data_IF_560613053627
#
_entry.id   IF_560613053627
#
_cell.length_a   1.000
_cell.length_b   1.000
_cell.length_c   1.000
_cell.angle_alpha   90.00
_cell.angle_beta   90.00
_cell.angle_gamma   90.00
#
_symmetry.space_group_name_H-M   'P 1'
#
loop_
_entity.id
_entity.type
_entity.pdbx_description
1 polymer ?
#
# COMPACT_ATOMS: atom_id res chain seq x y z
N UNK A 1 -52.49 8.52 -4.66
CA UNK A 1 -51.88 7.83 -3.30
C UNK A 1 -51.46 6.80 -3.52
N UNK A 2 -50.12 6.21 -3.66
CA UNK A 2 -48.83 6.92 -3.75
C UNK A 2 -47.73 5.89 -4.99
N UNK A 3 -47.30 6.98 -5.63
CA UNK A 3 -45.92 6.67 -6.37
C UNK A 3 -44.85 6.83 -5.33
N UNK A 4 -43.96 6.18 -4.86
CA UNK A 4 -42.73 5.99 -4.72
C UNK A 4 -42.16 4.94 -4.14
N UNK A 5 -41.44 4.27 -5.58
CA UNK A 5 -40.57 3.60 -5.84
C UNK A 5 -39.40 4.22 -5.75
N UNK A 6 -38.49 3.84 -4.63
CA UNK A 6 -37.27 4.39 -3.85
C UNK A 6 -36.36 3.95 -5.33
N UNK A 7 -36.06 5.23 -5.73
CA UNK A 7 -34.82 5.36 -6.83
C UNK A 7 -33.34 5.50 -5.69
N UNK A 8 -33.06 3.85 -6.14
CA UNK A 8 -31.80 3.85 -5.40
C UNK A 8 -31.26 2.50 -6.89
N UNK A 9 -30.59 3.37 -7.48
CA UNK A 9 -29.87 1.95 -8.52
C UNK A 9 -28.65 2.84 -9.38
N UNK A 10 -27.61 2.71 -8.78
CA UNK A 10 -26.33 2.32 -9.79
C UNK A 10 -25.61 3.73 -10.52
N UNK A 11 -24.68 4.55 -9.53
CA UNK A 11 -23.25 5.21 -9.92
C UNK A 11 -22.57 4.03 -10.29
N UNK A 12 -22.73 2.99 -11.69
CA UNK A 12 -22.25 2.01 -12.33
C UNK A 12 -21.60 2.58 -13.16
N UNK A 13 -20.42 2.76 -13.26
CA UNK A 13 -19.83 3.84 -14.28
C UNK A 13 -18.48 4.48 -14.34
N UNK A 14 -17.00 3.91 -13.93
CA UNK A 14 -16.13 3.98 -14.04
C UNK A 14 -15.13 3.75 -13.16
N UNK A 15 -15.34 2.25 -12.30
CA UNK A 15 -14.83 1.53 -11.27
C UNK A 15 -13.56 0.76 -11.34
N UNK A 16 -12.75 0.53 -12.94
CA UNK A 16 -11.57 0.32 -13.01
C UNK A 16 -10.34 1.18 -12.76
N UNK A 17 -10.60 2.44 -13.08
CA UNK A 17 -9.28 2.95 -13.12
C UNK A 17 -9.08 4.01 -12.29
N UNK A 18 -9.93 4.91 -11.95
CA UNK A 18 -10.22 5.58 -10.66
C UNK A 18 -9.83 4.49 -9.19
N UNK A 19 -10.25 3.19 -9.02
CA UNK A 19 -10.03 2.69 -7.80
C UNK A 19 -8.20 2.12 -7.97
N UNK A 20 -7.87 1.82 -9.52
CA UNK A 20 -6.28 1.38 -9.30
C UNK A 20 -5.05 2.78 -8.83
N UNK A 21 -5.76 4.02 -9.33
CA UNK A 21 -5.28 5.11 -8.96
C UNK A 21 -5.22 5.67 -7.24
N UNK A 22 -6.47 5.96 -7.14
CA UNK A 22 -6.63 6.36 -5.67
C UNK A 22 -6.00 4.88 -4.88
N UNK A 23 -5.22 3.46 -5.17
CA UNK A 23 -4.49 2.67 -4.35
C UNK A 23 -3.42 2.81 -4.56
N UNK A 24 -2.74 3.63 -5.64
CA UNK A 24 -1.33 3.84 -5.85
C UNK A 24 -1.09 5.01 -5.31
N UNK A 25 -2.25 6.01 -5.24
CA UNK A 25 -2.43 7.40 -4.54
C UNK A 25 -2.14 6.98 -3.37
N UNK A 26 -3.34 6.37 -2.85
CA UNK A 26 -2.96 5.83 -0.78
C UNK A 26 -1.63 5.07 -0.89
N UNK A 27 -1.38 4.18 -1.34
CA UNK A 27 0.65 3.34 -1.00
C UNK A 27 1.42 4.49 -1.29
N UNK A 28 1.44 5.41 -2.08
CA UNK A 28 2.53 6.89 -2.04
C UNK A 28 2.20 7.56 -0.86
N UNK A 29 0.89 7.69 0.01
CA UNK A 29 0.99 8.95 0.75
C UNK A 29 1.53 7.81 2.54
N UNK A 30 1.06 6.57 1.95
CA UNK A 30 1.53 5.88 3.65
C UNK A 30 3.14 5.88 3.39
N UNK A 31 3.98 5.13 2.66
CA UNK A 31 4.56 5.86 1.70
C UNK A 31 5.92 6.90 2.33
N UNK A 32 4.66 7.95 1.92
CA UNK A 32 5.51 9.14 2.45
C UNK A 32 5.53 9.53 3.88
N UNK A 33 4.39 9.08 4.39
CA UNK A 33 4.21 9.59 5.81
C UNK A 33 5.46 8.40 6.72
N UNK A 34 5.16 7.49 6.21
CA UNK A 34 5.97 6.07 6.95
C UNK A 34 8.00 6.59 6.69
N UNK A 35 8.55 6.98 5.58
CA UNK A 35 9.64 7.92 5.55
C UNK A 35 9.98 8.60 7.01
N UNK A 36 8.75 9.66 6.97
CA UNK A 36 8.64 10.73 7.63
C UNK A 36 8.76 10.16 9.55
N UNK A 37 8.61 9.17 9.59
CA UNK A 37 8.09 8.52 11.08
C UNK A 37 9.26 7.52 11.27
N UNK A 38 10.16 6.71 9.80
CA UNK A 38 10.69 5.40 10.11
C UNK A 38 12.43 6.17 10.12
N UNK A 39 13.08 6.00 10.83
CA UNK A 39 14.79 6.38 10.95
C UNK A 39 15.28 5.35 10.24
N UNK A 40 15.89 5.75 9.68
CA UNK A 40 16.85 4.62 8.24
C UNK A 40 15.41 4.21 7.22
N UNK A 41 14.56 4.69 6.68
CA UNK A 41 13.65 4.74 5.74
C UNK A 41 13.58 6.20 4.60
N UNK A 42 14.17 6.47 4.07
CA UNK A 42 14.28 7.64 2.80
C UNK A 42 14.20 7.68 1.66
N UNK A 43 13.39 8.73 1.42
CA UNK A 43 12.69 8.37 -0.28
C UNK A 43 13.51 9.75 -0.41
N UNK A 44 14.64 10.06 -1.86
CA UNK A 44 14.87 10.95 -2.32
C UNK A 44 14.24 11.89 -3.08
N UNK A 45 13.41 11.72 -3.80
CA UNK A 45 12.06 12.64 -4.41
C UNK A 45 11.04 11.99 -4.68
N UNK A 46 10.02 13.13 -5.03
CA UNK A 46 8.91 12.25 -5.18
C UNK A 46 8.34 11.75 -6.53
N UNK A 47 9.79 11.48 -7.45
CA UNK A 47 9.56 10.52 -8.38
C UNK A 47 9.66 9.15 -7.86
N UNK A 48 11.00 9.19 -6.66
CA UNK A 48 11.33 7.90 -6.45
C UNK A 48 10.19 7.28 -5.46
N UNK A 49 9.33 8.21 -5.00
CA UNK A 49 8.18 7.60 -4.19
C UNK A 49 6.93 7.23 -5.44
N UNK A 50 6.97 7.81 -6.36
CA UNK A 50 5.91 7.19 -7.47
C UNK A 50 6.20 5.68 -7.98
N UNK A 51 7.38 5.66 -7.87
CA UNK A 51 8.03 4.92 -8.53
C UNK A 51 7.94 3.47 -7.80
N UNK A 52 8.64 3.69 -6.44
CA UNK A 52 8.60 2.69 -5.10
C UNK A 52 6.94 2.20 -4.94
N UNK A 53 5.90 3.46 -5.05
CA UNK A 53 4.31 2.17 -5.04
C UNK A 53 3.77 1.91 -6.04
N UNK A 54 4.29 1.95 -6.68
CA UNK A 54 4.09 0.85 -8.35
C UNK A 54 5.09 0.37 -8.28
N UNK A 55 6.24 -0.31 -7.56
CA UNK A 55 7.20 -1.69 -7.82
C UNK A 55 6.53 -2.40 -5.84
N UNK A 56 6.15 -1.49 -5.37
CA UNK A 56 5.72 -2.43 -4.27
C UNK A 56 4.81 -3.07 -4.28
N UNK A 57 3.30 -1.95 -4.82
CA UNK A 57 2.27 -2.56 -5.27
C UNK A 57 2.09 -4.01 -6.27
N UNK A 58 3.01 -3.77 -7.01
CA UNK A 58 3.40 -4.88 -8.44
C UNK A 58 4.17 -6.22 -7.45
N UNK A 59 5.13 -6.14 -6.64
CA UNK A 59 5.62 -7.12 -6.02
C UNK A 59 4.13 -8.05 -5.03
N UNK A 60 3.56 -7.06 -3.96
CA UNK A 60 2.31 -7.21 -3.29
C UNK A 60 1.94 -8.44 -4.03
N UNK A 61 0.85 -7.69 -5.26
CA UNK A 61 0.12 -8.38 -6.04
C UNK A 61 0.79 -9.63 -6.74
N UNK A 62 2.07 -9.86 -6.75
CA UNK A 62 2.64 -11.25 -7.56
C UNK A 62 2.67 -12.19 -6.28
N UNK A 63 3.37 -11.52 -5.34
CA UNK A 63 3.43 -12.60 -3.90
C UNK A 63 1.95 -13.03 -3.48
N UNK A 64 0.65 -12.26 -3.26
CA UNK A 64 -0.16 -12.48 -3.35
C UNK A 64 -0.87 -13.60 -4.31
N UNK A 65 -0.79 -13.44 -5.47
CA UNK A 65 -0.94 -14.47 -6.76
C UNK A 65 -0.18 -15.46 -6.94
N UNK A 66 0.94 -15.27 -6.11
CA UNK A 66 1.47 -17.10 -6.39
C UNK A 66 1.07 -17.85 -5.08
N UNK A 67 1.23 -17.39 -3.71
CA UNK A 67 1.34 -17.89 -2.24
C UNK A 67 -0.44 -17.70 -2.04
N UNK A 68 -1.34 -16.76 -2.12
CA UNK A 68 -2.70 -16.79 -1.71
C UNK A 68 -2.82 -15.60 -0.71
N UNK A 69 -1.42 -15.20 -0.34
CA UNK A 69 -1.39 -14.36 0.82
C UNK A 69 -0.93 -12.58 0.38
N UNK A 70 -2.10 -11.76 1.00
CA UNK A 70 -2.19 -10.42 0.67
C UNK A 70 -0.94 -10.14 1.48
N UNK A 71 0.33 -9.61 1.39
CA UNK A 71 1.26 -9.08 1.94
C UNK A 71 1.00 -7.59 3.05
N UNK A 72 -0.40 -7.72 3.30
CA UNK A 72 -1.12 -6.35 4.17
C UNK A 72 -0.69 -6.89 5.70
N UNK A 73 0.34 -6.03 6.21
CA UNK A 73 1.15 -6.44 7.90
C UNK A 73 -0.10 -6.48 8.94
N UNK A 74 -1.46 -5.62 8.41
CA UNK A 74 -2.69 -5.29 9.36
C UNK A 74 -4.00 -6.37 8.38
N UNK A 75 -3.83 -8.02 8.64
CA UNK A 75 -4.84 -8.57 8.10
C UNK A 75 -4.57 -9.98 8.06
N UNK A 76 -3.20 -10.34 8.11
CA UNK A 76 -2.68 -11.55 8.07
C UNK A 76 -1.82 -12.15 9.23
N UNK A 77 -1.62 -10.99 10.34
CA UNK A 77 -0.71 -11.37 11.50
C UNK A 77 0.62 -11.37 10.86
N UNK A 78 1.48 -12.12 11.71
CA UNK A 78 3.15 -12.05 11.23
C UNK A 78 3.42 -12.49 10.15
N UNK A 79 2.62 -13.36 9.16
CA UNK A 79 2.94 -14.20 8.01
C UNK A 79 3.18 -12.76 7.06
N UNK A 80 1.84 -11.81 7.17
CA UNK A 80 1.53 -10.63 6.68
C UNK A 80 2.81 -9.38 7.19
N UNK A 81 3.29 -9.30 8.35
CA UNK A 81 3.90 -8.74 8.47
C UNK A 81 5.18 -9.17 7.81
N UNK A 82 6.13 -10.36 8.02
CA UNK A 82 7.23 -10.76 7.31
C UNK A 82 7.30 -10.52 6.18
N UNK A 83 6.15 -10.07 5.40
CA UNK A 83 6.43 -10.72 3.69
C UNK A 83 5.98 -8.81 3.29
N UNK A 84 5.81 -8.07 4.36
CA UNK A 84 5.66 -6.80 4.05
C UNK A 84 7.61 -5.93 4.22
N UNK A 85 8.14 -6.45 5.35
CA UNK A 85 9.16 -6.27 5.83
C UNK A 85 9.91 -6.37 4.44
N UNK A 86 10.38 -8.00 3.71
CA UNK A 86 10.67 -8.47 2.95
C UNK A 86 10.47 -7.58 1.80
N UNK A 87 8.94 -6.90 1.08
CA UNK A 87 9.00 -6.06 -0.02
C UNK A 87 9.72 -4.75 0.33
N UNK A 88 9.52 -4.00 1.29
CA UNK A 88 9.91 -3.09 2.02
C UNK A 88 11.81 -2.92 1.58
N UNK A 89 12.28 -4.56 2.34
CA UNK A 89 13.67 -4.22 2.46
C UNK A 89 14.09 -4.82 0.96
N UNK A 90 13.67 -5.38 0.10
CA UNK A 90 13.51 -5.81 -1.17
C UNK A 90 13.66 -4.66 -2.44
N UNK A 91 12.48 -3.58 -2.01
CA UNK A 91 12.24 -2.31 -2.90
C UNK A 91 13.54 -1.73 -3.27
N UNK A 92 14.58 -1.14 -2.34
CA UNK A 92 15.13 -0.31 -2.54
C UNK A 92 16.44 -0.38 -3.73
N UNK A 93 16.17 -2.44 -3.91
CA UNK A 93 17.36 -2.36 -5.11
C UNK A 93 16.44 -2.49 -6.59
N UNK A 94 15.38 -2.43 -6.37
CA UNK A 94 14.22 -2.06 -7.84
C UNK A 94 14.13 -0.53 -7.70
N UNK A 95 14.48 0.49 -7.01
CA UNK A 95 14.14 2.02 -6.91
C UNK A 95 15.26 2.48 -6.73
N UNK A 96 15.93 3.30 -7.54
CA UNK A 96 16.80 4.22 -7.45
C UNK A 96 16.15 5.53 -6.84
N UNK A 97 16.78 6.24 -5.30
CA UNK A 97 16.42 6.82 -4.58
C UNK A 97 15.70 6.51 -3.41
N UNK A 98 15.14 5.20 -3.14
CA UNK A 98 14.60 4.54 -2.10
C UNK A 98 15.17 3.89 -1.02
N UNK A 99 15.96 4.58 -0.14
CA UNK A 99 17.08 3.95 0.81
C UNK A 99 16.20 3.42 2.15
N UNK A 100 16.24 1.60 2.37
CA UNK A 100 16.14 1.57 4.00
C UNK A 100 17.03 0.56 4.02
N UNK A 101 16.85 0.48 5.21
CA UNK A 101 17.80 -0.12 6.28
C UNK A 101 16.94 -1.27 6.61
N UNK A 102 17.26 -2.20 6.92
CA UNK A 102 16.67 -3.87 7.65
C UNK A 102 15.69 -3.35 9.03
N UNK A 103 16.33 -2.34 9.54
CA UNK A 103 15.82 -1.92 11.18
C UNK A 103 14.89 -0.60 10.28
N UNK A 104 14.84 -0.12 9.94
CA UNK A 104 13.61 0.64 8.38
C UNK A 104 12.46 -0.26 8.18
N UNK A 105 12.95 -1.19 8.12
CA UNK A 105 11.63 -2.06 7.13
C UNK A 105 11.18 -2.55 7.72
N UNK A 106 11.36 -2.86 9.05
CA UNK A 106 10.75 -3.38 10.33
C UNK A 106 10.25 -2.85 11.45
N UNK A 107 10.65 -1.04 11.58
CA UNK A 107 9.45 0.30 12.11
C UNK A 107 8.60 0.15 10.62
N UNK A 108 8.93 0.54 9.50
CA UNK A 108 8.10 0.56 8.36
C UNK A 108 7.39 0.10 7.96
N UNK A 109 7.13 -1.27 8.24
CA UNK A 109 6.10 -2.27 7.83
C UNK A 109 5.11 -2.21 8.97
N UNK A 110 5.47 -1.65 10.37
CA UNK A 110 4.77 -1.36 11.29
C UNK A 110 4.01 -0.05 11.07
N UNK A 111 4.95 1.07 10.89
CA UNK A 111 3.74 2.16 10.45
C UNK A 111 2.74 1.86 9.51
N UNK A 112 3.17 1.27 8.22
CA UNK A 112 2.12 1.28 7.18
C UNK A 112 1.35 0.20 7.87
N UNK A 113 1.57 -0.70 8.26
CA UNK A 113 0.30 -1.32 9.00
C UNK A 113 -0.38 -1.05 9.60
N UNK A 114 -0.06 0.23 11.00
CA UNK A 114 -0.80 0.87 11.72
C UNK A 114 -1.89 2.01 10.85
N UNK A 115 -0.71 2.44 9.50
CA UNK A 115 -1.69 3.82 8.76
C UNK A 115 -2.66 3.22 7.82
N UNK A 116 -2.38 1.86 7.59
CA UNK A 116 -3.95 0.87 6.53
C UNK A 116 -4.61 0.29 7.55
N UNK A 117 -4.50 0.27 8.88
CA UNK A 117 -5.70 0.07 9.77
C UNK A 117 -6.25 1.30 10.22
N UNK A 118 -5.82 2.71 10.15
CA UNK A 118 -7.13 3.69 10.29
C UNK A 118 -7.27 3.85 8.89
N UNK A 119 -6.98 3.46 7.83
CA UNK A 119 -7.38 3.94 6.58
C UNK A 119 -8.76 2.96 6.16
N UNK A 120 -10.09 3.56 6.16
CA UNK A 120 -11.15 3.00 6.05
C UNK A 120 -11.05 3.06 4.94
N UNK A 121 -11.04 1.80 3.94
CA UNK A 121 -10.91 1.84 2.33
C UNK A 121 -9.64 1.15 1.68
N UNK A 122 -9.13 -0.05 2.05
CA UNK A 122 -7.96 -1.18 1.50
C UNK A 122 -7.49 -0.11 0.71
N UNK A 123 -6.31 0.57 1.79
CA UNK A 123 -5.32 1.16 0.58
C UNK A 123 -4.03 -0.46 0.31
N UNK A 124 -4.79 -1.75 0.65
CA UNK A 124 -4.32 -3.15 0.00
C UNK A 124 -5.23 -3.56 -0.03
#
# INVERSE_FOLDING_TARGET
MADETRNRTNNEGNFSIGHVLLRLLGTAVVLAITAFFTPGFSIANLWSLIVASIVITAIDYLIEKVTGIDASPFGRGIVGFIVSVAIIYFTKYLVQGFDVTLWGAIIGSIVIGIINALTPGRAL
#
